data_IF_599074467107
#
_entry.id   IF_599074467107
#
_cell.length_a   1.000
_cell.length_b   1.000
_cell.length_c   1.000
_cell.angle_alpha   90.00
_cell.angle_beta   90.00
_cell.angle_gamma   90.00
#
_symmetry.space_group_name_H-M   'P 1'
#
loop_
_entity.id
_entity.type
_entity.pdbx_description
1 polymer ?
#
# COMPACT_ATOMS: atom_id res chain seq x y z
N UNK A 1 -6.32 -8.07 -13.34
CA UNK A 1 -6.54 -7.98 -11.93
C UNK A 1 -6.76 -6.52 -11.62
N UNK A 2 -7.72 -5.76 -10.70
CA UNK A 2 -8.45 -4.73 -10.40
C UNK A 2 -7.18 -4.09 -9.23
N UNK A 3 -7.13 -2.78 -9.95
CA UNK A 3 -6.17 -1.50 -9.26
C UNK A 3 -6.82 -0.38 -9.04
N UNK A 4 -6.78 0.01 -7.66
CA UNK A 4 -7.53 1.04 -7.35
C UNK A 4 -6.53 2.12 -6.34
N UNK A 5 -7.34 3.41 -5.85
CA UNK A 5 -6.51 3.97 -4.54
C UNK A 5 -8.11 4.58 -4.36
N UNK A 6 -7.67 5.39 -3.12
CA UNK A 6 -8.70 6.09 -2.40
C UNK A 6 -8.37 7.63 -2.52
N UNK A 7 -9.76 8.03 -2.10
CA UNK A 7 -9.79 10.06 -2.36
C UNK A 7 -10.33 10.14 -0.93
N UNK A 8 -9.64 11.10 0.11
CA UNK A 8 -10.18 11.15 1.19
C UNK A 8 -10.83 12.91 1.31
N UNK A 9 -11.88 12.90 1.50
CA UNK A 9 -12.49 14.23 2.11
C UNK A 9 -12.82 14.48 0.80
N UNK A 10 -12.44 16.34 0.61
CA UNK A 10 -12.13 17.30 -0.30
C UNK A 10 -10.87 17.29 -1.54
N UNK A 11 -10.02 16.11 -1.33
CA UNK A 11 -8.69 16.03 -2.06
C UNK A 11 -8.72 15.70 -3.37
N UNK A 12 -8.57 16.42 -3.77
CA UNK A 12 -8.38 16.17 -5.29
C UNK A 12 -7.02 15.01 -6.05
N UNK A 13 -6.50 14.77 -4.91
CA UNK A 13 -5.48 13.57 -4.91
C UNK A 13 -5.77 12.29 -4.29
N UNK A 14 -5.68 11.10 -5.12
CA UNK A 14 -5.84 9.53 -4.39
C UNK A 14 -4.68 9.75 -3.37
N UNK A 15 -4.71 8.78 -2.58
CA UNK A 15 -3.33 8.62 -1.32
C UNK A 15 -2.72 7.90 -1.67
N UNK A 16 -2.83 6.77 -3.15
CA UNK A 16 -1.52 6.48 -4.02
C UNK A 16 -0.98 8.20 -4.70
N UNK A 17 -1.66 8.90 -5.59
CA UNK A 17 -0.85 10.16 -6.03
C UNK A 17 0.50 10.62 -4.90
N UNK A 18 -0.70 10.85 -4.08
CA UNK A 18 0.32 11.60 -2.91
C UNK A 18 1.32 10.45 -2.53
N UNK A 19 1.25 9.53 -2.65
CA UNK A 19 2.55 9.03 -2.61
C UNK A 19 3.85 9.07 -3.51
N UNK A 20 3.26 8.73 -5.01
CA UNK A 20 3.95 9.12 -6.15
C UNK A 20 4.42 10.62 -6.11
N UNK A 21 3.79 11.72 -5.49
CA UNK A 21 4.06 13.23 -5.44
C UNK A 21 5.57 13.27 -4.45
N UNK A 22 5.72 12.36 -3.97
CA UNK A 22 6.92 12.26 -2.82
C UNK A 22 8.07 12.00 -3.12
N UNK A 23 8.94 12.87 -2.93
CA UNK A 23 10.31 12.50 -2.65
C UNK A 23 11.12 11.61 -2.49
N UNK A 24 12.02 11.11 -2.63
CA UNK A 24 12.37 10.12 -1.96
C UNK A 24 14.06 9.71 -1.87
N UNK A 25 14.86 10.77 -2.03
CA UNK A 25 15.91 11.60 -2.22
C UNK A 25 17.21 9.98 -2.32
N UNK A 26 18.05 9.15 -2.85
CA UNK A 26 18.62 8.38 -2.77
C UNK A 26 18.15 7.16 -2.44
N UNK A 27 17.22 6.95 -2.88
CA UNK A 27 16.65 5.75 -3.28
C UNK A 27 15.52 5.24 -3.70
N UNK A 28 15.80 5.41 -5.00
CA UNK A 28 15.95 5.06 -6.64
C UNK A 28 15.69 3.91 -6.86
N UNK A 29 16.91 3.07 -6.47
CA UNK A 29 16.90 1.56 -6.91
C UNK A 29 15.59 0.98 -5.53
N UNK A 30 15.13 1.41 -4.49
CA UNK A 30 13.68 0.89 -3.43
C UNK A 30 12.44 1.30 -4.03
N UNK A 31 12.42 2.30 -4.93
CA UNK A 31 11.28 3.35 -5.99
C UNK A 31 11.05 2.25 -6.94
N UNK A 32 12.48 1.75 -7.75
CA UNK A 32 12.29 0.97 -9.17
C UNK A 32 11.91 -0.45 -8.43
N UNK A 33 12.15 -1.65 -7.62
CA UNK A 33 11.86 -2.32 -7.26
C UNK A 33 10.41 -2.45 -6.52
N UNK A 34 10.21 -1.30 -6.26
CA UNK A 34 8.90 -1.21 -5.67
C UNK A 34 6.96 -0.68 -7.23
N UNK A 35 7.88 -0.48 -7.84
CA UNK A 35 7.32 -0.76 -9.40
C UNK A 35 7.12 -1.44 -9.96
N UNK A 36 8.44 -2.50 -10.14
CA UNK A 36 8.04 -3.64 -10.94
C UNK A 36 7.50 -4.45 -10.39
N UNK A 37 7.65 -4.96 -8.52
CA UNK A 37 6.66 -5.58 -7.97
C UNK A 37 5.31 -5.11 -8.25
N UNK A 38 4.68 -3.93 -7.97
CA UNK A 38 3.55 -3.38 -8.45
C UNK A 38 2.78 -3.92 -9.95
N UNK A 39 4.08 -4.17 -10.93
CA UNK A 39 3.70 -4.59 -12.19
C UNK A 39 3.08 -6.03 -11.83
N UNK A 40 4.84 -6.68 -11.33
CA UNK A 40 4.31 -8.59 -11.55
C UNK A 40 2.77 -8.56 -10.50
N UNK A 41 3.01 -7.95 -9.60
CA UNK A 41 1.21 -7.83 -8.94
C UNK A 41 0.06 -8.00 -9.75
N UNK A 42 0.31 -6.74 -10.64
CA UNK A 42 -1.14 -6.66 -11.28
C UNK A 42 -1.39 -7.66 -12.40
N UNK A 43 0.32 -8.29 -13.19
CA UNK A 43 -0.17 -9.36 -14.14
C UNK A 43 -0.01 -10.62 -13.79
N UNK A 44 0.31 -10.85 -12.50
CA UNK A 44 0.03 -12.44 -11.76
C UNK A 44 -0.81 -12.36 -10.33
N UNK A 45 -1.74 -11.52 -10.08
CA UNK A 45 -2.13 -11.56 -9.33
C UNK A 45 -1.63 -11.29 -7.77
N UNK A 46 -2.66 -10.78 -6.63
CA UNK A 46 -2.35 -10.82 -5.36
C UNK A 46 -1.83 -11.82 -4.64
N UNK A 47 -1.07 -12.61 -4.99
CA UNK A 47 -0.38 -13.81 -3.55
C UNK A 47 0.06 -13.38 -2.59
N UNK A 48 0.49 -13.95 -1.48
CA UNK A 48 0.55 -14.07 -0.34
C UNK A 48 1.89 -13.19 -0.50
N UNK A 49 2.94 -13.47 -1.31
CA UNK A 49 4.32 -14.10 -1.03
C UNK A 49 4.73 -12.54 -1.28
N UNK A 50 4.16 -11.97 -2.43
CA UNK A 50 4.38 -10.40 -2.39
C UNK A 50 4.39 -9.29 -1.18
N UNK A 51 3.90 -9.95 -0.16
CA UNK A 51 3.41 -8.50 0.76
C UNK A 51 4.06 -9.37 1.57
N UNK A 52 4.89 -8.03 2.81
CA UNK A 52 4.68 -8.01 4.55
C UNK A 52 3.49 -8.31 5.36
N UNK A 53 3.15 -8.55 5.77
CA UNK A 53 1.86 -8.62 6.89
C UNK A 53 2.60 -7.56 8.14
N UNK A 54 2.35 -6.71 7.93
CA UNK A 54 2.48 -5.81 9.47
C UNK A 54 0.99 -5.49 10.05
N UNK A 55 0.78 -6.51 11.06
CA UNK A 55 -0.80 -6.61 11.39
C UNK A 55 -1.90 -6.24 10.62
N UNK A 56 -2.87 -6.23 11.00
CA UNK A 56 -4.34 -5.99 10.02
C UNK A 56 -4.22 -4.95 8.83
N UNK A 57 -2.97 -3.89 8.56
CA UNK A 57 -2.60 -3.66 7.58
C UNK A 57 -2.37 -4.28 6.35
N UNK A 58 -2.97 -4.79 5.64
CA UNK A 58 -3.35 -5.91 4.50
C UNK A 58 -2.05 -5.46 3.52
N UNK A 59 -0.79 -5.89 3.64
CA UNK A 59 0.13 -6.08 3.23
C UNK A 59 0.89 -4.69 2.42
N UNK A 60 2.47 -4.33 2.45
CA UNK A 60 2.85 -3.62 2.29
C UNK A 60 4.02 -4.30 0.57
N UNK A 61 4.13 -4.44 0.01
CA UNK A 61 4.42 -4.91 -1.53
C UNK A 61 6.41 -4.75 -1.17
N UNK A 62 6.53 -6.34 -0.57
CA UNK A 62 7.88 -6.48 -0.17
C UNK A 62 8.32 -7.98 -0.85
N UNK A 63 9.09 -8.09 -1.38
CA UNK A 63 9.63 -9.31 -2.12
C UNK A 63 10.80 -9.77 -0.78
N UNK A 64 11.15 -10.76 -0.29
CA UNK A 64 11.96 -10.89 0.72
C UNK A 64 13.24 -11.08 -0.25
N UNK A 65 14.58 -10.69 0.60
CA UNK A 65 16.23 -10.87 0.27
C UNK A 65 16.24 -10.04 -0.19
N UNK A 66 16.19 -9.07 -1.45
CA UNK A 66 17.15 -8.33 -2.16
C UNK A 66 17.17 -6.96 -1.58
N UNK A 67 15.93 -6.10 -0.88
CA UNK A 67 15.82 -5.32 -0.28
C UNK A 67 16.69 -4.62 0.78
N UNK A 68 17.66 -5.43 1.10
CA UNK A 68 18.76 -5.13 2.08
C UNK A 68 19.61 -4.56 1.73
N UNK A 69 20.04 -5.68 0.09
CA UNK A 69 21.34 -5.26 -0.40
C UNK A 69 21.36 -4.01 -1.74
N UNK A 70 19.54 -3.52 -2.16
CA UNK A 70 19.22 -2.67 -2.32
C UNK A 70 19.30 -1.09 -1.16
N UNK A 71 19.39 -1.32 -0.51
CA UNK A 71 19.28 -0.46 0.82
C UNK A 71 20.58 -0.24 0.84
N UNK A 72 21.41 -1.01 1.00
CA UNK A 72 23.24 -1.09 1.02
C UNK A 72 23.59 -0.32 -0.09
N UNK A 73 23.34 -0.75 -1.52
CA UNK A 73 23.42 0.23 -2.13
C UNK A 73 23.13 1.76 -2.34
N UNK A 74 22.10 2.08 -2.04
CA UNK A 74 21.64 3.40 -1.92
C UNK A 74 21.97 4.34 -0.75
N UNK A 75 23.02 3.30 0.21
CA UNK A 75 23.34 4.04 1.26
C UNK A 75 22.82 4.42 2.73
N UNK A 76 20.94 3.61 2.66
CA UNK A 76 20.24 3.74 3.03
C UNK A 76 19.81 2.16 4.58
N UNK A 77 21.04 1.67 4.49
CA UNK A 77 21.10 0.65 5.57
C UNK A 77 20.30 0.66 6.79
N UNK A 78 20.83 2.16 7.43
CA UNK A 78 20.01 2.44 8.59
C UNK A 78 18.65 2.37 9.48
N UNK A 79 17.62 2.86 7.98
CA UNK A 79 16.18 2.89 8.24
C UNK A 79 15.63 1.26 7.95
N UNK A 80 14.42 1.11 7.83
CA UNK A 80 13.77 -0.11 7.29
C UNK A 80 13.14 -0.07 5.90
N UNK A 81 13.60 0.69 5.37
CA UNK A 81 13.16 0.58 3.68
C UNK A 81 11.60 1.56 3.13
N UNK A 82 11.66 1.82 2.29
CA UNK A 82 9.98 2.53 1.83
C UNK A 82 8.85 1.48 2.21
N UNK A 83 7.98 2.11 2.32
CA UNK A 83 6.47 1.68 2.53
C UNK A 83 5.48 2.10 1.62
N UNK A 84 4.78 1.27 1.15
CA UNK A 84 3.20 1.48 0.85
C UNK A 84 2.68 0.56 0.60
N UNK A 85 1.43 1.31 1.75
CA UNK A 85 0.44 0.19 2.34
C UNK A 85 -0.74 0.35 1.06
N UNK A 86 -0.92 -0.92 1.14
CA UNK A 86 -2.46 -1.41 0.23
C UNK A 86 -3.24 -1.66 1.12
N UNK A 87 -4.02 -2.33 0.56
CA UNK A 87 -5.32 -3.48 0.93
C UNK A 87 -5.68 -4.40 -0.17
N UNK A 88 -5.71 -5.53 -0.06
CA UNK A 88 -5.59 -6.89 -1.01
C UNK A 88 -7.11 -7.66 -0.24
N UNK A 89 -8.10 -7.97 -1.11
CA UNK A 89 -8.70 -9.07 -1.34
C UNK A 89 -8.62 -10.38 -2.10
N UNK A 90 -8.17 -11.28 -1.43
CA UNK A 90 -8.37 -12.50 -2.63
C UNK A 90 -6.70 -12.81 -3.99
N UNK A 91 -7.32 -12.77 -5.26
CA UNK A 91 -5.85 -12.81 -5.96
C UNK A 91 -6.07 -11.62 -6.57
N UNK A 92 -7.38 -10.85 -6.72
CA UNK A 92 -7.70 -9.98 -7.81
C UNK A 92 -7.70 -8.56 -7.54
N UNK A 93 -7.84 -8.12 -6.38
CA UNK A 93 -8.64 -6.88 -5.75
C UNK A 93 -7.40 -6.44 -4.83
N UNK A 94 -6.12 -5.14 -5.02
CA UNK A 94 -5.18 -3.90 -5.26
C UNK A 94 -6.30 -3.08 -4.67
N UNK A 95 -6.05 -2.30 -3.72
CA UNK A 95 -6.41 -0.82 -3.69
C UNK A 95 -4.62 -0.46 -2.67
N UNK A 96 -3.90 0.44 -3.34
CA UNK A 96 -3.11 1.58 -3.22
C UNK A 96 -3.40 2.98 -2.13
N UNK A 97 -2.68 3.00 -1.02
CA UNK A 97 -2.89 3.59 -0.02
C UNK A 97 -1.30 4.72 -0.53
N UNK A 98 -0.96 5.63 0.36
CA UNK A 98 0.09 6.17 1.10
C UNK A 98 1.40 5.30 1.74
N UNK A 99 2.39 5.76 1.74
CA UNK A 99 3.36 5.68 2.45
C UNK A 99 4.80 5.85 2.92
N UNK A 100 5.95 5.87 3.31
CA UNK A 100 6.69 6.91 3.44
C UNK A 100 7.86 5.83 3.97
N UNK A 101 9.22 6.38 4.19
CA UNK A 101 10.15 5.86 4.78
C UNK A 101 10.24 5.61 6.09
N UNK A 102 10.17 4.17 6.73
CA UNK A 102 10.34 3.81 7.91
C UNK A 102 11.32 3.68 8.40
N UNK A 103 11.63 4.43 9.48
CA UNK A 103 12.89 4.62 10.62
C UNK A 103 12.81 3.51 11.36
N UNK A 104 11.71 3.19 11.97
CA UNK A 104 11.83 2.44 13.57
C UNK A 104 11.56 1.24 13.06
N UNK A 105 11.50 0.22 14.17
CA UNK A 105 10.90 -1.37 14.17
C UNK A 105 9.08 -0.98 13.90
N UNK A 106 8.31 -0.37 14.70
CA UNK A 106 6.49 -0.60 14.59
C UNK A 106 6.37 0.84 13.97
N UNK A 107 5.74 0.00 12.99
CA UNK A 107 5.13 1.21 12.24
C UNK A 107 4.00 2.34 12.71
N UNK A 108 3.12 1.96 13.83
CA UNK A 108 2.59 3.20 14.66
C UNK A 108 3.39 4.03 15.84
N UNK A 109 4.77 3.78 15.64
CA UNK A 109 5.55 4.71 16.50
C UNK A 109 6.43 5.32 15.67
N UNK A 110 6.75 5.03 14.22
CA UNK A 110 7.44 5.83 13.15
C UNK A 110 6.30 7.29 13.11
N UNK A 111 7.84 8.02 12.82
CA UNK A 111 7.15 9.49 12.56
C UNK A 111 6.34 9.79 11.12
N UNK A 112 7.26 9.40 10.18
CA UNK A 112 7.22 9.19 9.18
C UNK A 112 6.02 8.32 8.52
N UNK A 113 5.62 7.25 8.87
CA UNK A 113 4.81 5.92 8.65
C UNK A 113 3.27 5.59 9.50
N UNK A 114 3.72 6.39 10.69
CA UNK A 114 2.34 5.78 11.63
C UNK A 114 1.59 6.61 11.56
N UNK A 115 1.21 7.83 10.69
CA UNK A 115 -0.44 8.29 10.27
C UNK A 115 -0.96 7.56 8.74
N UNK A 116 0.27 6.83 8.38
CA UNK A 116 -0.45 6.42 6.92
C UNK A 116 -0.86 5.05 7.48
N UNK A 117 0.04 4.26 7.64
CA UNK A 117 -0.31 2.83 8.56
C UNK A 117 -1.57 2.82 9.51
N UNK A 118 -1.75 3.63 10.32
CA UNK A 118 -3.35 3.77 11.37
C UNK A 118 -4.54 4.14 10.12
N UNK A 119 -4.20 5.01 9.29
CA UNK A 119 -5.42 5.31 7.66
C UNK A 119 -5.25 3.77 7.25
N UNK A 120 -4.25 3.70 6.97
CA UNK A 120 -4.69 2.11 5.71
C UNK A 120 -4.85 1.57 6.50
N UNK A 121 -5.33 0.94 8.08
CA UNK A 121 -5.83 0.50 8.94
C UNK A 121 -7.44 0.37 8.98
N UNK A 122 -7.50 2.00 8.82
CA UNK A 122 -8.77 2.28 9.08
C UNK A 122 -9.72 2.18 7.43
N UNK A 123 -9.13 2.14 6.58
CA UNK A 123 -9.74 2.48 5.38
C UNK A 123 -9.99 0.64 5.08
N UNK A 124 -8.94 -0.07 5.08
CA UNK A 124 -8.82 -1.75 4.84
C UNK A 124 -10.16 -1.99 5.72
N UNK A 125 -10.36 -1.51 7.18
CA UNK A 125 -11.56 -1.95 7.58
C UNK A 125 -13.18 -1.59 7.50
N UNK A 126 -12.84 -0.34 6.81
CA UNK A 126 -14.12 -0.06 6.16
C UNK A 126 -14.32 -0.31 4.97
N UNK A 127 -13.42 -0.69 4.05
CA UNK A 127 -13.62 -1.71 2.76
C UNK A 127 -13.99 -2.94 3.19
N UNK A 128 -13.63 -3.51 4.08
CA UNK A 128 -13.94 -5.33 4.48
C UNK A 128 -15.25 -4.95 4.95
N UNK A 129 -16.13 -4.05 5.97
CA UNK A 129 -17.11 -3.97 6.26
C UNK A 129 -18.01 -3.52 4.92
N UNK A 130 -18.00 -2.56 4.40
CA UNK A 130 -19.01 -2.51 3.48
C UNK A 130 -18.84 -3.44 2.17
N UNK A 131 -18.19 -4.27 2.20
CA UNK A 131 -18.05 -5.54 1.38
C UNK A 131 -19.13 -6.70 2.18
N UNK A 132 -18.64 -6.91 3.56
CA UNK A 132 -19.50 -7.38 4.80
C UNK A 132 -21.41 -7.21 4.32
N UNK A 133 -21.25 -5.69 4.28
CA UNK A 133 -22.80 -5.31 4.48
C UNK A 133 -23.44 -5.33 3.24
N UNK A 134 -22.54 -5.52 1.81
CA UNK A 134 -22.88 -5.54 0.58
C UNK A 134 -23.12 -4.41 -0.25
N UNK A 135 -22.57 -3.79 0.46
CA UNK A 135 -22.23 -2.43 -0.14
C UNK A 135 -21.61 -2.20 -1.87
N UNK A 136 -20.29 -3.10 -1.49
CA UNK A 136 -19.61 -3.44 -2.15
C UNK A 136 -19.78 -4.92 -2.81
N UNK A 137 -20.00 -4.63 -4.19
CA UNK A 137 -20.24 -6.22 -4.75
C UNK A 137 -19.35 -6.59 -5.51
N UNK A 138 -18.48 -7.15 -5.22
CA UNK A 138 -16.85 -7.52 -5.89
C UNK A 138 -17.10 -8.47 -7.29
N UNK A 139 -18.38 -8.65 -7.44
CA UNK A 139 -18.51 -9.79 -8.70
C UNK A 139 -19.52 -8.76 -9.74
N UNK A 140 -19.26 -7.41 -9.40
CA UNK A 140 -19.32 -6.40 -10.35
C UNK A 140 -18.06 -6.25 -11.03
N UNK A 141 -17.64 -5.94 -12.56
CA UNK A 141 -17.00 -5.49 -13.04
C UNK A 141 -16.08 -4.18 -12.95
N UNK A 142 -16.75 -3.44 -12.09
CA UNK A 142 -16.10 -2.06 -10.91
C UNK A 142 -16.93 -2.07 -9.96
N UNK A 143 -16.46 -2.70 -8.84
CA UNK A 143 -17.29 -2.67 -7.73
C UNK A 143 -17.01 -1.82 -6.36
N UNK A 144 -16.07 -0.56 -7.24
CA UNK A 144 -15.92 0.76 -6.28
C UNK A 144 -16.40 1.78 -7.26
N UNK A 145 -17.30 2.05 -8.28
CA UNK A 145 -17.84 2.65 -8.62
C UNK A 145 -18.99 3.73 -8.10
N UNK A 146 -18.89 4.99 -7.70
CA UNK A 146 -19.61 6.07 -6.73
C UNK A 146 -19.99 5.14 -5.70
N UNK A 147 -18.66 4.79 -5.00
CA UNK A 147 -18.43 3.96 -3.60
C UNK A 147 -17.74 5.05 -2.47
N UNK A 148 -18.59 5.87 -1.57
CA UNK A 148 -18.78 7.04 -0.65
C UNK A 148 -18.57 6.29 0.47
N UNK A 149 -17.23 5.94 1.68
CA UNK A 149 -17.42 5.47 2.85
C UNK A 149 -17.36 6.74 3.94
N UNK A 150 -18.06 6.54 4.96
CA UNK A 150 -17.53 7.39 6.15
C UNK A 150 -16.14 6.71 6.87
N UNK A 151 -14.68 7.45 6.71
CA UNK A 151 -13.80 6.84 7.74
C UNK A 151 -13.41 7.23 9.12
#
# INVERSE_FOLDING_TARGET
MRVYSVILGDSKESEFDKFENKEFPGRDGELAYLYDLIELITERGCRKHYFRFEQNANAVAVLYDDIDDIREQDGNSADQGIRLYCYIREDDLLVLFNGDVKTVQNPRDCPNVGNHFKRALKIASKIDQAIADGEINLDDPFPFTDIELEI
#
